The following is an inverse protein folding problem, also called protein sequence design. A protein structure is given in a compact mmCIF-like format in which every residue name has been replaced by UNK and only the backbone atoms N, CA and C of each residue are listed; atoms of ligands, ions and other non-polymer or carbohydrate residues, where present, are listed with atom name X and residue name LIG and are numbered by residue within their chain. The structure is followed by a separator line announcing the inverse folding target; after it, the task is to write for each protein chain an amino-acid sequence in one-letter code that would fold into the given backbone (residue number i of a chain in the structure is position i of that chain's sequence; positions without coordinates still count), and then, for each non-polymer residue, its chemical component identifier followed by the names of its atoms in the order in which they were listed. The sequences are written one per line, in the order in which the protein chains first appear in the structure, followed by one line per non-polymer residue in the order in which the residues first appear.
data_IF_989431368872
#
_entry.id   IF_989431368872
#
_cell.length_a   1.000
_cell.length_b   1.000
_cell.length_c   1.000
_cell.angle_alpha   90.00
_cell.angle_beta   90.00
_cell.angle_gamma   90.00
#
_symmetry.space_group_name_H-M   'P 1'
#
loop_
_entity.id
_entity.type
_entity.pdbx_description
1 polymer ?
#
# COMPACT_ATOMS: atom_id res chain seq x y z
N UNK A 1 -7.57 24.68 -6.96
CA UNK A 1 -6.06 24.33 -6.94
C UNK A 1 -6.60 22.77 -6.62
N UNK A 2 -6.77 21.98 -6.93
CA UNK A 2 -6.65 20.65 -6.19
C UNK A 2 -5.55 20.30 -5.49
N UNK A 3 -5.45 19.62 -4.24
CA UNK A 3 -3.84 19.35 -4.02
C UNK A 3 -3.66 17.70 -4.61
N UNK A 4 -2.17 17.66 -4.48
CA UNK A 4 -1.76 16.62 -5.36
C UNK A 4 -2.41 15.69 -4.74
N UNK A 5 -1.82 15.38 -3.86
CA UNK A 5 -3.14 13.94 -2.89
C UNK A 5 -4.26 13.51 -3.08
N UNK A 6 -5.21 14.76 -3.27
CA UNK A 6 -6.28 14.68 -3.81
C UNK A 6 -6.46 14.28 -5.03
N UNK A 7 -5.94 14.82 -6.19
CA UNK A 7 -5.66 14.25 -7.29
C UNK A 7 -5.41 12.70 -7.55
N UNK A 8 -4.78 12.18 -7.01
CA UNK A 8 -3.99 11.23 -6.64
C UNK A 8 -4.98 10.66 -6.15
N UNK A 9 -5.71 10.55 -5.02
CA UNK A 9 -6.99 10.01 -4.36
C UNK A 9 -7.94 9.85 -5.26
N UNK A 10 -8.24 10.85 -5.88
CA UNK A 10 -9.26 10.94 -7.06
C UNK A 10 -8.93 9.62 -8.10
N UNK A 11 -8.03 10.14 -8.81
CA UNK A 11 -7.33 8.75 -10.31
C UNK A 11 -7.58 7.81 -9.37
N UNK A 12 -6.98 7.21 -8.31
CA UNK A 12 -6.95 6.41 -7.43
C UNK A 12 -8.38 5.14 -7.25
N UNK A 13 -9.07 6.53 -7.31
CA UNK A 13 -10.79 5.93 -7.09
C UNK A 13 -11.02 5.39 -8.15
N UNK A 14 -10.58 5.98 -9.30
CA UNK A 14 -11.66 5.90 -10.90
C UNK A 14 -10.79 4.47 -11.41
N UNK A 15 -10.07 4.14 -10.67
CA UNK A 15 -9.29 3.00 -11.01
C UNK A 15 -8.15 3.26 -11.96
N UNK A 16 -7.83 4.54 -12.12
CA UNK A 16 -6.89 4.91 -13.02
C UNK A 16 -5.15 4.96 -13.04
N UNK A 17 -4.89 3.53 -12.75
CA UNK A 17 -3.39 3.04 -11.64
C UNK A 17 -2.51 3.81 -12.75
N UNK A 18 -2.38 3.85 -14.24
CA UNK A 18 -1.37 4.48 -15.17
C UNK A 18 -1.11 5.85 -15.04
N UNK A 19 -2.82 6.32 -14.81
CA UNK A 19 -2.43 8.00 -14.35
C UNK A 19 -2.24 8.39 -12.89
N UNK A 20 -2.23 7.38 -12.18
CA UNK A 20 -1.88 7.67 -10.59
C UNK A 20 0.05 7.34 -11.00
N UNK A 21 0.13 6.34 -10.85
CA UNK A 21 1.76 6.24 -11.72
C UNK A 21 2.49 7.52 -12.20
N UNK A 22 1.88 7.69 -13.46
CA UNK A 22 2.18 9.13 -14.15
C UNK A 22 2.69 10.22 -13.57
N UNK A 23 1.55 10.79 -12.60
CA UNK A 23 1.43 11.58 -12.07
C UNK A 23 2.44 12.25 -10.38
N UNK A 24 2.61 10.79 -9.90
CA UNK A 24 3.69 10.71 -9.32
C UNK A 24 4.94 10.96 -9.36
N UNK A 25 5.38 9.64 -10.36
CA UNK A 25 6.57 9.63 -11.03
C UNK A 25 6.92 10.98 -11.79
N UNK A 26 6.11 11.68 -11.90
CA UNK A 26 6.63 13.18 -12.36
C UNK A 26 6.76 14.29 -11.97
N UNK A 27 5.81 14.51 -10.75
CA UNK A 27 5.92 15.61 -9.80
C UNK A 27 5.84 15.00 -8.23
N UNK A 28 5.90 13.81 -8.06
CA UNK A 28 5.92 13.91 -6.34
C UNK A 28 6.78 14.27 -5.49
N UNK A 29 8.40 14.05 -6.26
CA UNK A 29 9.51 15.12 -5.55
C UNK A 29 9.32 16.59 -4.96
N UNK A 30 8.41 17.23 -6.23
CA UNK A 30 7.66 19.14 -6.19
C UNK A 30 6.90 19.31 -4.87
N UNK A 31 6.04 18.18 -4.15
CA UNK A 31 4.79 18.16 -3.45
C UNK A 31 6.01 18.71 -2.16
N UNK A 32 4.96 19.27 -1.03
CA UNK A 32 5.58 19.39 -0.09
C UNK A 32 4.17 19.04 0.61
N UNK A 33 4.31 17.55 1.09
CA UNK A 33 3.16 16.64 1.40
C UNK A 33 3.48 16.53 3.25
N UNK A 34 2.25 16.51 3.92
CA UNK A 34 2.83 16.17 5.26
C UNK A 34 3.02 14.71 5.60
N UNK A 35 3.43 13.97 6.28
CA UNK A 35 3.72 12.53 6.89
C UNK A 35 2.02 11.21 6.59
N UNK A 36 1.12 12.15 6.86
CA UNK A 36 -0.27 11.25 6.41
C UNK A 36 -0.45 11.50 4.95
N UNK A 37 -0.41 12.56 4.29
CA UNK A 37 -0.62 12.40 2.80
C UNK A 37 0.82 11.71 2.12
N UNK A 38 1.78 12.00 2.65
CA UNK A 38 2.90 11.16 1.76
C UNK A 38 2.38 9.89 1.72
N UNK A 39 2.22 9.45 3.14
CA UNK A 39 2.18 7.92 3.89
C UNK A 39 0.67 7.47 2.04
N UNK A 40 -0.15 7.74 2.43
CA UNK A 40 -1.55 8.07 1.52
C UNK A 40 -1.28 7.92 -0.06
N UNK A 41 -0.39 8.46 -0.50
CA UNK A 41 -0.29 8.56 -1.66
C UNK A 41 0.79 7.26 -2.20
N UNK A 42 2.03 7.14 -1.58
CA UNK A 42 3.11 6.53 -1.94
C UNK A 42 2.20 4.56 -1.16
N UNK A 43 1.03 4.61 -0.60
CA UNK A 43 -0.32 3.36 -0.65
C UNK A 43 -0.81 3.46 -1.49
N UNK A 44 -0.97 4.00 -2.66
CA UNK A 44 -2.21 4.16 -3.69
C UNK A 44 -1.33 3.81 -4.53
N UNK A 45 0.14 4.91 -5.25
CA UNK A 45 0.88 4.21 -5.75
C UNK A 45 1.33 2.83 -5.83
N UNK A 46 1.80 2.17 -4.70
CA UNK A 46 2.36 0.62 -4.43
C UNK A 46 1.45 0.01 -5.03
N UNK A 47 0.15 0.26 -4.88
CA UNK A 47 -1.28 -0.73 -5.14
C UNK A 47 -1.44 -0.55 -6.66
N UNK A 48 -0.75 0.83 -7.43
CA UNK A 48 -1.42 0.76 -8.73
C UNK A 48 -0.27 -0.11 -9.16
N UNK A 49 0.82 0.13 -9.16
CA UNK A 49 2.08 -0.46 -9.55
C UNK A 49 1.68 -2.19 -9.49
N UNK A 50 0.97 -2.44 -8.56
CA UNK A 50 0.46 -3.92 -8.20
C UNK A 50 -0.69 -4.51 -9.26
N UNK A 51 -1.37 -3.69 -9.91
CA UNK A 51 -2.26 -3.90 -10.35
C UNK A 51 -2.15 -3.37 -12.31
N UNK A 52 -0.71 -3.39 -12.54
CA UNK A 52 0.00 -3.19 -13.70
C UNK A 52 1.19 -3.69 -13.85
N UNK A 53 1.04 -4.66 -12.79
CA UNK A 53 1.87 -6.00 -13.18
C UNK A 53 3.63 -5.56 -12.67
N UNK A 54 3.93 -4.52 -11.97
CA UNK A 54 5.04 -3.58 -12.28
C UNK A 54 5.95 -3.97 -10.77
N UNK A 55 5.78 -5.74 -10.33
CA UNK A 55 5.92 -5.61 -9.07
C UNK A 55 6.85 -5.70 -8.31
N UNK A 56 8.17 -5.23 -8.75
CA UNK A 56 9.06 -4.85 -8.07
C UNK A 56 9.22 -3.61 -7.76
N UNK A 57 8.51 -2.55 -8.37
CA UNK A 57 8.48 -1.28 -8.24
C UNK A 57 7.44 -0.91 -6.97
N UNK A 58 6.22 -2.05 -7.42
CA UNK A 58 5.12 -2.11 -6.59
C UNK A 58 5.76 -2.97 -5.04
N UNK A 59 6.52 -3.60 -4.69
CA UNK A 59 7.20 -4.00 -3.36
C UNK A 59 8.33 -3.05 -3.16
N UNK A 60 9.54 -2.17 -3.80
CA UNK A 60 9.56 -0.98 -3.35
C UNK A 60 9.12 0.09 -2.38
N UNK A 61 7.77 0.31 -3.26
CA UNK A 61 6.41 1.45 -2.65
C UNK A 61 5.87 0.80 -1.42
N UNK A 62 5.46 -0.33 -1.37
CA UNK A 62 4.79 -0.99 -0.58
C UNK A 62 5.87 -0.48 0.96
N UNK A 63 6.96 -1.21 1.00
CA UNK A 63 7.70 -1.03 2.33
C UNK A 63 8.02 0.45 2.21
N UNK A 64 8.44 1.41 1.69
CA UNK A 64 8.44 3.00 1.37
C UNK A 64 7.02 3.49 2.54
N UNK A 65 5.94 3.04 1.89
CA UNK A 65 4.60 3.22 2.10
C UNK A 65 4.27 2.48 3.81
N UNK A 66 4.44 1.49 4.51
CA UNK A 66 4.69 0.79 5.37
C UNK A 66 5.79 1.68 6.20
N UNK A 67 6.83 2.22 6.06
CA UNK A 67 7.64 2.76 6.82
C UNK A 67 6.94 4.49 7.13
N UNK A 68 6.71 4.87 6.25
CA UNK A 68 6.03 6.16 6.49
C UNK A 68 4.70 5.81 6.99
N UNK A 69 3.60 4.67 7.19
CA UNK A 69 2.88 5.05 7.95
C UNK A 69 2.89 4.78 9.55
N UNK A 70 3.56 4.00 9.81
CA UNK A 70 4.61 4.02 11.05
C UNK A 70 5.11 5.14 11.78
N UNK A 71 5.45 6.15 10.62
CA UNK A 71 5.82 7.34 11.43
C UNK A 71 4.81 8.33 11.54
N UNK A 72 3.46 8.03 11.01
CA UNK A 72 2.10 8.34 11.30
C UNK A 72 1.79 8.77 13.28
N UNK A 73 1.40 9.01 13.64
CA UNK A 73 1.15 9.15 14.90
C UNK A 73 -0.43 8.48 15.07
N UNK A 74 -0.29 7.71 15.95
CA UNK A 74 -1.37 6.46 16.08
C UNK A 74 -2.84 7.45 16.07
N UNK A 75 -3.17 8.44 16.45
CA UNK A 75 -3.95 8.88 16.63
C UNK A 75 -4.61 9.14 15.09
N UNK A 76 -3.73 9.54 14.30
CA UNK A 76 -3.95 9.75 12.55
C UNK A 76 -3.64 8.56 11.61
N UNK A 77 -3.39 7.35 12.56
CA UNK A 77 -3.36 6.10 11.37
C UNK A 77 -4.43 5.67 10.79
N UNK A 78 -5.82 5.91 11.55
CA UNK A 78 -7.13 5.89 11.11
C UNK A 78 -7.62 7.20 10.04
N UNK A 79 -7.14 7.97 9.62
CA UNK A 79 -7.04 8.34 8.10
C UNK A 79 -6.63 8.11 7.32
N UNK A 80 -5.40 7.03 7.22
CA UNK A 80 -4.54 6.49 6.15
C UNK A 80 -5.37 5.56 5.37
N UNK A 81 -5.45 5.65 4.14
CA UNK A 81 -6.32 4.77 2.99
C UNK A 81 -5.96 3.10 3.19
N UNK A 82 -4.76 2.94 3.46
CA UNK A 82 -4.46 1.83 4.29
C UNK A 82 -3.94 1.35 5.49
N UNK A 83 -4.01 0.58 6.40
CA UNK A 83 -3.92 0.49 7.77
C UNK A 83 -2.30 -0.37 7.39
N UNK A 84 -1.62 -0.28 8.57
CA UNK A 84 0.10 -0.77 8.57
C UNK A 84 -0.16 -2.66 8.22
N UNK A 85 -1.39 -3.26 8.35
CA UNK A 85 -1.81 -4.48 8.09
C UNK A 85 -2.34 -4.42 7.19
N UNK A 86 -2.75 -3.84 6.59
CA UNK A 86 -3.20 -4.11 4.85
C UNK A 86 -2.37 -4.00 4.53
N UNK A 87 -1.23 -3.06 4.34
CA UNK A 87 -0.13 -2.58 3.47
C UNK A 87 0.92 -3.73 4.06
N UNK A 88 0.91 -4.76 4.98
CA UNK A 88 1.82 -5.84 5.05
C UNK A 88 1.04 -7.13 4.14
N UNK A 89 -0.75 -7.00 4.19
CA UNK A 89 -0.39 -7.84 3.32
C UNK A 89 -0.96 -7.65 2.00
N UNK A 90 -0.99 -6.84 1.52
CA UNK A 90 -1.04 -6.53 0.04
C UNK A 90 0.57 -6.48 -0.57
N UNK A 91 1.73 -6.22 0.15
CA UNK A 91 3.28 -6.35 -0.10
C UNK A 91 2.87 -8.00 -0.14
N UNK A 92 2.40 -8.79 0.59
CA UNK A 92 2.91 -10.09 0.87
C UNK A 92 2.46 -10.58 -0.16
N UNK A 93 1.18 -10.32 -1.00
CA UNK A 93 0.72 -10.63 -2.10
C UNK A 93 1.90 -10.40 -3.38
N UNK A 94 2.41 -9.13 -3.38
CA UNK A 94 3.25 -8.73 -4.28
C UNK A 94 4.52 -9.38 -4.17
N UNK A 95 4.69 -9.82 -3.07
CA UNK A 95 5.97 -11.25 -2.68
C UNK A 95 5.45 -12.20 -3.45
N UNK A 96 4.51 -12.63 -3.36
CA UNK A 96 3.99 -13.99 -3.69
C UNK A 96 3.98 -14.31 -5.50
N UNK A 97 3.62 -12.87 -6.25
CA UNK A 97 3.66 -12.76 -7.72
C UNK A 97 4.93 -12.85 -7.94
N UNK A 98 5.99 -12.34 -7.42
CA UNK A 98 7.53 -12.73 -7.51
C UNK A 98 8.24 -13.90 -7.10
N UNK A 99 7.42 -14.96 -6.82
CA UNK A 99 8.04 -16.08 -5.76
C UNK A 99 8.56 -16.18 -5.15
N UNK A 100 8.44 -14.49 -3.93
CA UNK A 100 9.51 -14.48 -2.85
C UNK A 100 9.15 -15.06 -1.64
N UNK A 101 8.56 -16.33 -1.59
CA UNK A 101 7.89 -16.93 -0.49
C UNK A 101 7.93 -17.17 0.95
N UNK A 102 9.98 -17.12 1.22
CA UNK A 102 10.14 -16.71 2.38
C UNK A 102 9.74 -15.53 2.95
N UNK A 103 10.24 -14.59 2.18
CA UNK A 103 10.46 -12.91 2.14
C UNK A 103 8.23 -12.70 2.68
N UNK A 104 7.53 -13.61 1.60
CA UNK A 104 6.23 -13.17 1.98
C UNK A 104 5.47 -13.81 3.09
N UNK A 105 6.38 -15.09 3.74
CA UNK A 105 6.07 -15.32 5.18
C UNK A 105 6.24 -15.13 6.17
N UNK A 106 7.93 -14.27 5.69
CA UNK A 106 8.03 -13.00 6.92
C UNK A 106 7.51 -12.01 7.46
N UNK A 107 6.66 -11.31 6.01
CA UNK A 107 6.10 -10.65 6.02
C UNK A 107 4.61 -10.66 7.28
N UNK A 108 4.16 -11.49 6.48
CA UNK A 108 2.80 -12.13 7.66
C UNK A 108 3.21 -12.18 9.22
N UNK A 109 4.52 -13.22 9.53
CA UNK A 109 4.41 -13.19 11.08
C UNK A 109 5.01 -11.85 11.62
N UNK A 110 5.05 -10.38 10.40
CA UNK A 110 5.38 -9.71 11.47
C UNK A 110 4.36 -8.68 11.63
N UNK A 111 2.60 -9.40 11.64
CA UNK A 111 1.73 -9.08 12.32
C UNK A 111 1.24 -9.85 13.09
N UNK A 112 0.95 -8.57 14.37
CA UNK A 112 0.35 -9.42 15.33
C UNK A 112 -0.88 -10.10 15.31
N UNK A 113 -1.25 -10.81 16.35
CA UNK A 113 -1.95 -12.05 15.94
C UNK A 113 -3.34 -11.45 15.78
N UNK A 114 -4.20 -10.36 16.81
CA UNK A 114 -5.25 -10.11 17.27
C UNK A 114 -5.46 -9.11 15.85
N UNK A 115 -4.52 -8.98 14.89
CA UNK A 115 -4.88 -8.15 14.01
C UNK A 115 -4.85 -9.02 12.63
N UNK A 116 -4.61 -10.43 12.98
CA UNK A 116 -4.74 -10.95 11.44
C UNK A 116 -6.36 -11.05 10.94
N UNK A 117 -6.57 -11.26 9.86
CA UNK A 117 -7.69 -11.26 9.75
C UNK A 117 -8.33 -12.78 9.35
N UNK A 118 -9.06 -13.26 10.17
CA UNK A 118 -9.38 -14.80 10.04
C UNK A 118 -9.12 -15.65 9.03
N UNK A 119 -8.74 -16.55 8.45
CA UNK A 119 -8.53 -17.72 6.85
C UNK A 119 -10.44 -18.07 7.84
N UNK A 120 -11.20 -17.58 6.39
CA UNK A 120 -12.87 -17.97 5.75
C UNK A 120 -12.51 -19.21 5.68
N UNK A 121 -12.77 -19.93 6.62
CA UNK A 121 -12.21 -21.93 6.02
C UNK A 121 -13.78 -21.58 5.70
N UNK A 122 -14.17 -21.48 4.15
CA UNK A 122 -15.22 -21.95 3.79
C UNK A 122 -14.46 -23.30 3.44
N UNK A 123 -15.71 -24.14 4.23
CA UNK A 123 -16.17 -25.76 3.81
C UNK A 123 -15.12 -26.58 3.39
N UNK A 124 -14.59 -27.26 4.68
CA UNK A 124 -14.20 -29.28 4.65
C UNK A 124 -15.60 -29.38 5.21
N UNK A 125 -16.22 -29.90 3.90
CA UNK A 125 -17.20 -30.76 4.62
C UNK A 125 -16.46 -31.94 4.82
N UNK A 126 -16.78 -32.59 6.08
CA UNK A 126 -16.41 -33.97 6.71
C UNK A 126 -16.82 -34.80 6.00
#
# INVERSE_FOLDING_TARGET
MHSFDEDINKLFGLELYDDVITLYELSFTEQVLTKLQAATVVSMVAESYYQRDCFIKSQEAFYRAITLAKAVSKSLSKDLKFSEVELKYRLHRCLLKQRKREEAMGVLGSIVEEEMTPKDIEGIEV
#
